data_IF_058398151147
#
_entry.id   IF_058398151147
#
_cell.length_a   1.000
_cell.length_b   1.000
_cell.length_c   1.000
_cell.angle_alpha   90.00
_cell.angle_beta   90.00
_cell.angle_gamma   90.00
#
_symmetry.space_group_name_H-M   'P 1'
#
loop_
_entity.id
_entity.type
_entity.pdbx_description
1 polymer ?
#
# COMPACT_ATOMS: atom_id res chain seq x y z
N UNK A 1 14.02 -28.63 13.20
CA UNK A 1 14.09 -27.93 15.22
C UNK A 1 13.02 -26.92 14.45
N UNK A 2 11.70 -27.39 15.21
CA UNK A 2 10.76 -25.87 14.77
C UNK A 2 11.00 -24.97 16.11
N UNK A 3 11.64 -23.74 15.61
CA UNK A 3 11.96 -23.24 17.09
C UNK A 3 10.03 -22.12 16.99
N UNK A 4 9.94 -22.02 18.30
CA UNK A 4 8.27 -21.54 18.86
C UNK A 4 7.50 -20.86 18.28
N UNK A 5 6.15 -21.36 18.26
CA UNK A 5 4.91 -21.59 17.69
C UNK A 5 4.33 -20.40 19.09
N UNK A 6 4.32 -18.50 18.37
CA UNK A 6 3.40 -17.49 19.14
C UNK A 6 2.37 -17.79 18.54
N UNK A 7 1.33 -17.14 18.83
CA UNK A 7 -0.17 -17.62 18.49
C UNK A 7 -0.34 -16.70 17.31
N UNK A 8 -1.80 -17.18 16.57
CA UNK A 8 -2.49 -17.25 15.92
C UNK A 8 -2.77 -16.18 14.37
N UNK A 9 -1.30 -16.19 14.13
CA UNK A 9 -1.00 -15.79 12.36
C UNK A 9 0.46 -15.86 12.52
N UNK A 10 1.15 -16.67 13.01
CA UNK A 10 2.72 -17.05 12.63
C UNK A 10 3.07 -17.77 11.83
N UNK A 11 3.40 -16.98 11.03
CA UNK A 11 4.63 -17.65 9.83
C UNK A 11 5.38 -18.93 11.05
N UNK A 12 5.67 -20.50 10.19
CA UNK A 12 6.48 -20.68 10.99
C UNK A 12 7.86 -20.56 10.49
N UNK A 13 8.70 -20.55 11.46
CA UNK A 13 10.16 -19.57 10.96
C UNK A 13 10.33 -21.45 11.07
N UNK A 14 11.34 -21.85 10.08
CA UNK A 14 12.02 -23.16 9.64
C UNK A 14 13.09 -22.91 8.89
N UNK A 15 13.97 -24.25 9.05
CA UNK A 15 15.11 -24.16 8.46
C UNK A 15 14.85 -24.79 6.86
N UNK A 16 15.46 -23.57 5.81
CA UNK A 16 15.54 -23.99 4.46
C UNK A 16 16.97 -24.31 3.85
N UNK A 17 16.81 -25.49 3.36
CA UNK A 17 17.80 -25.80 2.52
C UNK A 17 18.26 -24.88 1.36
N UNK A 18 19.95 -24.55 1.20
CA UNK A 18 20.26 -23.11 0.23
C UNK A 18 19.58 -23.87 -0.92
N UNK A 19 19.59 -25.31 -1.66
CA UNK A 19 18.97 -25.69 -2.84
C UNK A 19 17.71 -25.28 -3.10
N UNK A 20 16.82 -25.19 -2.17
CA UNK A 20 15.39 -24.40 -2.40
C UNK A 20 15.08 -22.83 -2.70
N UNK A 21 16.37 -22.66 -3.32
CA UNK A 21 16.24 -20.70 -3.58
C UNK A 21 17.00 -20.92 -5.58
N UNK A 22 15.93 -20.41 -6.10
CA UNK A 22 16.75 -20.10 -7.53
C UNK A 22 16.14 -18.56 -7.73
N UNK A 23 16.50 -18.57 -9.21
CA UNK A 23 16.35 -16.87 -9.55
C UNK A 23 17.41 -16.00 -8.73
N UNK A 24 18.20 -16.09 -7.81
CA UNK A 24 18.69 -15.13 -6.77
C UNK A 24 19.86 -14.08 -7.40
N UNK A 25 19.09 -13.13 -7.00
CA UNK A 25 19.33 -12.09 -7.71
C UNK A 25 19.97 -10.63 -6.26
N UNK A 26 21.29 -10.25 -6.22
CA UNK A 26 21.63 -9.02 -5.75
C UNK A 26 20.76 -8.19 -5.91
N UNK A 27 20.49 -7.35 -4.58
CA UNK A 27 19.40 -6.01 -4.62
C UNK A 27 20.01 -5.05 -4.32
N UNK A 28 20.84 -5.08 -3.26
CA UNK A 28 21.67 -3.98 -2.08
C UNK A 28 22.81 -4.61 -1.51
N UNK A 29 23.75 -3.81 -1.13
CA UNK A 29 25.38 -4.11 -0.55
C UNK A 29 25.20 -2.93 0.04
N UNK A 30 25.19 -3.18 1.65
CA UNK A 30 25.20 -2.29 2.71
C UNK A 30 26.55 -2.09 3.24
N UNK A 31 27.50 -0.94 2.75
CA UNK A 31 28.98 -1.20 3.18
C UNK A 31 29.14 -1.19 4.70
N UNK A 32 28.09 -0.51 5.36
CA UNK A 32 28.13 -0.46 6.86
C UNK A 32 27.54 -1.43 7.58
N UNK A 33 27.45 -2.70 7.51
CA UNK A 33 27.18 -3.77 8.36
C UNK A 33 27.06 -5.20 7.73
N UNK A 34 28.31 -5.72 6.94
CA UNK A 34 28.41 -6.94 6.33
C UNK A 34 27.38 -7.53 5.41
N UNK A 35 26.02 -7.22 5.48
CA UNK A 35 25.11 -7.46 5.22
C UNK A 35 24.90 -7.25 3.41
N UNK A 36 24.77 -8.57 2.39
CA UNK A 36 24.14 -8.48 1.36
C UNK A 36 23.00 -8.97 1.30
N UNK A 37 21.79 -7.77 0.92
CA UNK A 37 20.12 -8.40 0.41
C UNK A 37 20.51 -8.96 -0.96
N UNK A 38 19.57 -10.27 -0.90
CA UNK A 38 19.24 -10.84 -2.39
C UNK A 38 17.56 -11.02 -2.44
N UNK A 39 17.04 -11.23 -3.68
CA UNK A 39 15.74 -11.62 -4.02
C UNK A 39 15.50 -13.19 -4.49
N UNK A 40 14.89 -14.14 -4.23
CA UNK A 40 15.21 -15.27 -4.25
C UNK A 40 13.61 -15.77 -4.81
N UNK A 41 13.31 -17.35 -5.63
CA UNK A 41 12.50 -18.00 -5.61
C UNK A 41 12.84 -18.73 -4.70
N UNK A 42 11.78 -19.65 -3.27
CA UNK A 42 12.17 -20.55 -3.04
C UNK A 42 10.80 -21.47 -3.30
N UNK A 43 11.32 -22.60 -3.94
CA UNK A 43 10.52 -23.63 -4.46
C UNK A 43 9.27 -24.33 -3.75
N UNK A 44 9.56 -24.56 -2.79
CA UNK A 44 8.68 -25.34 -1.74
C UNK A 44 7.94 -24.35 -1.10
N UNK A 45 8.65 -23.22 -0.78
CA UNK A 45 7.89 -21.89 -0.16
C UNK A 45 7.25 -22.09 1.10
N UNK A 46 6.49 -21.11 1.73
CA UNK A 46 6.55 -21.75 3.16
C UNK A 46 4.95 -22.24 3.34
N UNK A 47 5.04 -22.94 4.64
CA UNK A 47 4.09 -23.61 5.56
C UNK A 47 2.65 -22.67 5.77
N UNK A 48 1.80 -23.07 5.30
CA UNK A 48 0.41 -22.15 5.80
C UNK A 48 -0.99 -22.98 6.46
N UNK A 49 -1.34 -22.74 7.37
CA UNK A 49 -3.20 -23.79 7.51
C UNK A 49 -3.70 -23.57 7.07
N UNK A 50 -4.31 -24.14 6.22
CA UNK A 50 -5.50 -24.02 5.20
C UNK A 50 -6.95 -24.62 6.06
N UNK A 51 -7.54 -23.76 6.53
CA UNK A 51 -8.69 -23.39 7.43
C UNK A 51 -9.57 -24.54 6.59
N UNK A 52 -10.45 -24.55 5.69
CA UNK A 52 -11.23 -24.66 4.67
C UNK A 52 -10.53 -26.80 5.09
N UNK A 53 -9.21 -26.95 4.35
CA UNK A 53 -9.12 -28.13 4.80
C UNK A 53 -8.79 -28.80 6.47
N UNK A 54 -8.35 -28.43 6.72
CA UNK A 54 -8.04 -27.93 8.14
C UNK A 54 -6.47 -28.92 7.89
N UNK A 55 -5.68 -28.57 7.09
CA UNK A 55 -4.39 -29.20 6.65
C UNK A 55 -3.14 -28.27 6.68
N UNK A 56 -1.94 -28.17 7.03
CA UNK A 56 -0.97 -27.39 6.70
C UNK A 56 -0.37 -28.07 5.37
N UNK A 57 -0.58 -26.76 4.13
CA UNK A 57 -0.12 -26.39 2.79
C UNK A 57 0.96 -26.39 2.82
N UNK A 58 2.04 -26.36 1.59
CA UNK A 58 3.19 -25.38 0.96
C UNK A 58 2.53 -24.08 0.05
N UNK A 59 3.26 -22.88 0.00
CA UNK A 59 2.69 -22.11 -0.86
C UNK A 59 3.82 -21.93 -1.64
N UNK A 60 4.24 -22.66 -2.47
CA UNK A 60 5.55 -22.78 -3.53
C UNK A 60 5.81 -21.80 -4.24
N UNK A 61 6.79 -21.36 -5.12
CA UNK A 61 6.95 -20.65 -5.62
C UNK A 61 7.15 -18.99 -5.45
N UNK A 62 7.59 -19.27 -3.72
CA UNK A 62 7.22 -17.95 -3.58
C UNK A 62 8.35 -16.96 -3.24
N UNK A 63 8.27 -15.81 -3.76
CA UNK A 63 9.29 -14.59 -4.12
C UNK A 63 9.87 -14.27 -2.56
N UNK A 64 11.14 -14.48 -2.00
CA UNK A 64 11.44 -13.96 -0.74
C UNK A 64 12.64 -13.13 -0.70
N UNK A 65 12.61 -12.88 0.41
CA UNK A 65 14.21 -11.81 0.79
C UNK A 65 14.87 -12.59 1.51
N UNK A 66 16.46 -12.63 1.08
CA UNK A 66 17.42 -13.16 1.40
C UNK A 66 18.22 -12.07 2.15
N UNK A 67 18.59 -11.57 3.36
CA UNK A 67 19.82 -11.69 4.23
C UNK A 67 20.84 -12.19 4.47
N UNK A 68 21.84 -11.99 3.73
CA UNK A 68 23.12 -12.81 4.08
C UNK A 68 23.79 -11.80 5.04
N UNK A 69 23.61 -12.42 6.25
CA UNK A 69 24.50 -11.66 7.16
C UNK A 69 25.87 -12.36 7.68
N UNK A 70 27.25 -11.59 7.64
CA UNK A 70 28.18 -12.29 7.45
C UNK A 70 28.57 -11.49 9.18
N UNK A 71 27.70 -12.50 10.14
CA UNK A 71 27.78 -12.04 11.54
C UNK A 71 27.85 -13.17 12.60
N UNK A 72 28.45 -13.29 13.62
CA UNK A 72 28.52 -14.32 14.70
C UNK A 72 27.10 -14.93 14.64
N UNK A 73 26.68 -15.81 15.84
CA UNK A 73 25.59 -16.40 16.17
C UNK A 73 25.35 -15.67 17.04
N UNK A 74 25.64 -15.06 18.08
CA UNK A 74 24.92 -14.21 19.27
C UNK A 74 24.29 -12.87 18.46
N UNK A 75 25.32 -12.41 17.44
CA UNK A 75 24.64 -11.13 16.76
C UNK A 75 23.78 -11.44 16.12
N UNK A 76 23.76 -12.58 15.48
CA UNK A 76 22.57 -12.92 14.31
C UNK A 76 21.24 -13.11 15.18
N UNK A 77 21.18 -13.87 16.26
CA UNK A 77 20.10 -14.16 17.02
C UNK A 77 19.15 -13.01 17.71
N UNK A 78 19.99 -12.05 17.81
CA UNK A 78 19.57 -10.50 18.55
C UNK A 78 19.56 -10.11 17.65
N UNK A 79 19.59 -9.72 16.62
CA UNK A 79 19.10 -9.36 14.91
C UNK A 79 17.87 -9.84 14.42
N UNK A 80 17.91 -11.30 14.55
CA UNK A 80 16.45 -11.82 14.01
C UNK A 80 15.39 -11.31 15.25
N UNK A 81 15.62 -11.41 16.67
CA UNK A 81 14.56 -10.85 17.40
C UNK A 81 13.66 -9.29 17.16
N UNK A 82 14.00 -8.81 16.28
CA UNK A 82 13.78 -7.66 15.64
C UNK A 82 13.12 -7.84 14.16
N UNK A 83 12.78 -8.84 14.00
CA UNK A 83 12.17 -8.66 12.69
C UNK A 83 10.56 -9.64 12.95
N UNK A 84 9.50 -9.09 12.17
CA UNK A 84 8.51 -10.04 12.54
C UNK A 84 7.71 -10.64 11.49
N UNK A 85 8.63 -11.02 10.49
CA UNK A 85 7.95 -11.64 8.66
C UNK A 85 9.30 -12.39 8.51
N UNK A 86 10.12 -13.06 9.22
CA UNK A 86 10.84 -14.69 8.99
C UNK A 86 10.05 -15.50 8.70
N UNK A 87 10.54 -16.34 7.75
CA UNK A 87 9.89 -17.60 6.63
C UNK A 87 10.57 -18.63 7.38
N UNK A 88 12.18 -18.39 7.68
CA UNK A 88 13.16 -19.04 7.93
C UNK A 88 14.42 -18.87 7.75
N UNK A 89 15.44 -19.91 8.52
CA UNK A 89 17.24 -19.76 8.45
C UNK A 89 17.25 -20.29 7.04
N UNK A 90 18.71 -20.06 6.78
CA UNK A 90 19.23 -20.48 5.72
C UNK A 90 20.73 -20.92 5.92
N UNK A 91 21.91 -21.76 5.09
CA UNK A 91 23.02 -20.99 5.15
C UNK A 91 23.87 -21.45 3.84
N UNK A 92 24.57 -20.33 3.88
CA UNK A 92 25.19 -20.70 2.51
C UNK A 92 26.05 -21.59 2.70
N UNK A 93 25.95 -22.94 1.09
CA UNK A 93 26.62 -23.60 1.19
C UNK A 93 28.47 -23.36 1.11
N UNK A 94 28.68 -22.03 0.22
CA UNK A 94 29.93 -21.44 -0.07
C UNK A 94 30.51 -20.96 1.21
N UNK A 95 29.73 -20.03 1.85
CA UNK A 95 30.34 -19.48 2.80
C UNK A 95 30.09 -19.48 4.11
N UNK A 96 29.55 -20.54 4.43
CA UNK A 96 28.93 -20.87 5.98
C UNK A 96 28.01 -19.85 6.68
N UNK A 97 27.97 -18.47 5.66
CA UNK A 97 27.39 -18.04 6.58
C UNK A 97 25.60 -17.54 6.79
N UNK A 98 24.93 -17.31 7.83
CA UNK A 98 23.37 -17.56 8.02
C UNK A 98 22.79 -16.58 6.99
N UNK A 99 21.93 -16.93 6.57
CA UNK A 99 20.95 -16.38 5.59
C UNK A 99 20.00 -16.08 6.39
N UNK A 100 19.04 -15.06 6.70
CA UNK A 100 17.70 -14.83 7.34
C UNK A 100 17.11 -14.60 6.00
N UNK A 101 15.70 -15.57 5.96
CA UNK A 101 14.62 -15.86 5.18
C UNK A 101 13.62 -14.49 5.29
N UNK A 102 12.95 -13.77 4.69
CA UNK A 102 12.46 -12.85 5.21
C UNK A 102 10.75 -12.74 4.34
N UNK A 103 10.11 -12.79 4.33
CA UNK A 103 8.84 -12.50 3.43
C UNK A 103 9.12 -11.48 2.41
N UNK A 104 8.69 -11.02 1.36
CA UNK A 104 8.71 -10.34 0.66
C UNK A 104 7.88 -9.28 0.53
N UNK A 105 7.96 -7.65 1.06
CA UNK A 105 7.04 -6.85 1.49
C UNK A 105 7.18 -5.97 0.45
N UNK A 106 7.40 -5.94 -0.42
CA UNK A 106 7.77 -4.99 -2.07
C UNK A 106 6.42 -5.17 -3.04
N UNK A 107 6.11 -3.94 -3.25
CA UNK A 107 5.14 -3.87 -4.12
C UNK A 107 5.11 -4.31 -5.37
N UNK A 108 4.34 -4.92 -5.95
CA UNK A 108 4.86 -5.59 -7.08
C UNK A 108 4.87 -4.43 -8.07
N UNK A 109 4.19 -3.04 -8.25
CA UNK A 109 3.91 -2.44 -9.33
C UNK A 109 5.56 -1.48 -9.32
N UNK A 110 5.90 -1.17 -7.97
CA UNK A 110 6.95 0.05 -8.44
C UNK A 110 8.50 -0.54 -7.60
N UNK A 111 7.94 -2.23 -6.84
CA UNK A 111 9.28 -2.55 -6.56
C UNK A 111 9.55 -1.98 -4.39
N UNK A 112 9.16 -0.45 -4.46
CA UNK A 112 8.98 -0.26 -3.09
C UNK A 112 8.85 -1.15 -1.99
N UNK A 113 8.55 -0.96 -0.87
CA UNK A 113 7.40 -1.33 0.15
C UNK A 113 6.28 -0.78 0.44
N UNK A 114 5.71 -1.58 0.75
CA UNK A 114 4.03 -1.78 0.63
C UNK A 114 3.78 -0.72 2.45
N UNK A 115 2.80 0.41 2.36
CA UNK A 115 2.48 0.79 2.93
C UNK A 115 1.83 0.21 4.31
N UNK A 116 0.78 -0.74 3.64
CA UNK A 116 0.16 -1.65 4.32
C UNK A 116 -0.11 -2.97 3.51
N UNK A 117 0.71 -4.04 4.34
CA UNK A 117 0.79 -5.44 3.96
C UNK A 117 -0.75 -6.20 3.70
N UNK A 118 -1.25 -6.47 4.69
CA UNK A 118 -2.45 -6.85 4.48
C UNK A 118 -3.58 -6.57 3.71
N UNK A 119 -4.09 -5.04 3.19
CA UNK A 119 -4.13 -4.75 2.11
C UNK A 119 -3.08 -4.83 0.56
N UNK A 120 -2.13 -4.89 1.06
CA UNK A 120 -1.01 -4.42 0.48
C UNK A 120 -0.93 -3.06 -0.86
N UNK A 121 -1.45 -2.52 0.15
CA UNK A 121 -1.41 -0.55 -0.25
C UNK A 121 0.24 -0.45 -0.44
N UNK A 122 0.12 0.37 -2.06
CA UNK A 122 0.96 1.18 -1.90
C UNK A 122 1.43 2.39 -2.21
N UNK A 123 1.32 3.33 -1.37
CA UNK A 123 0.81 4.99 -1.26
C UNK A 123 1.64 5.76 -2.79
N UNK A 124 2.43 5.26 -2.91
CA UNK A 124 3.00 5.96 -4.43
C UNK A 124 2.26 5.31 -5.12
N UNK A 125 1.92 3.88 -5.43
CA UNK A 125 1.34 3.77 -6.60
C UNK A 125 0.06 4.05 -6.97
N UNK A 126 -0.38 4.26 -5.49
CA UNK A 126 -2.34 4.77 -5.60
C UNK A 126 -2.04 5.95 -5.61
N UNK A 127 -0.99 7.10 -5.42
CA UNK A 127 -1.06 8.63 -5.39
C UNK A 127 -0.89 8.36 -7.23
N UNK A 128 0.09 7.41 -7.68
CA UNK A 128 0.52 7.96 -9.49
C UNK A 128 -1.00 7.39 -10.14
N UNK A 129 -1.36 6.42 -9.79
CA UNK A 129 -2.77 5.65 -10.61
C UNK A 129 -3.90 6.54 -10.71
N UNK A 130 -4.55 7.40 -8.90
CA UNK A 130 -4.93 9.11 -9.03
C UNK A 130 -5.14 9.72 -10.28
N UNK A 131 -3.71 10.26 -9.84
CA UNK A 131 -2.97 11.32 -10.85
C UNK A 131 -2.98 11.05 -12.51
N UNK A 132 -2.66 9.87 -12.92
CA UNK A 132 -3.03 9.39 -14.06
C UNK A 132 -4.56 9.11 -14.82
N UNK A 133 -5.05 8.68 -13.98
CA UNK A 133 -6.56 8.15 -14.15
C UNK A 133 -7.46 8.74 -13.86
N UNK A 134 -7.94 9.59 -12.87
CA UNK A 134 -8.85 10.96 -12.03
C UNK A 134 -8.23 11.90 -11.84
N UNK A 135 -7.46 12.22 -12.65
CA UNK A 135 -6.93 13.60 -12.76
C UNK A 135 -7.79 14.21 -13.91
N UNK A 136 -9.47 15.05 -13.59
CA UNK A 136 -9.87 15.95 -14.42
C UNK A 136 -9.05 17.26 -14.04
N UNK A 137 -8.91 17.70 -14.89
CA UNK A 137 -8.36 19.19 -14.30
C UNK A 137 -9.67 20.35 -14.21
N UNK A 138 -9.18 21.48 -13.24
CA UNK A 138 -10.10 22.12 -13.45
C UNK A 138 -9.90 23.42 -14.62
N UNK A 139 -8.35 23.56 -15.25
CA UNK A 139 -8.02 24.30 -16.00
C UNK A 139 -7.66 25.40 -15.28
N UNK A 140 -7.93 25.70 -13.75
CA UNK A 140 -7.20 27.01 -13.20
C UNK A 140 -5.97 26.57 -12.44
N UNK A 141 -5.10 26.81 -11.93
CA UNK A 141 -3.96 26.35 -11.79
C UNK A 141 -4.04 26.25 -9.99
N UNK A 142 -4.50 27.52 -9.60
CA UNK A 142 -4.62 27.56 -8.15
C UNK A 142 -5.73 26.24 -7.32
N UNK A 143 -6.61 26.11 -8.07
CA UNK A 143 -7.44 24.74 -8.11
C UNK A 143 -6.63 23.67 -8.40
N UNK A 144 -6.24 23.78 -9.28
CA UNK A 144 -5.40 22.09 -9.67
C UNK A 144 -4.21 21.63 -8.91
N UNK A 145 -3.43 23.09 -8.31
CA UNK A 145 -2.72 22.77 -7.13
C UNK A 145 -3.29 22.42 -5.83
N UNK A 146 -4.16 23.07 -5.43
CA UNK A 146 -5.18 22.54 -4.23
C UNK A 146 -5.43 21.11 -4.08
N UNK A 147 -5.94 20.48 -5.41
CA UNK A 147 -6.21 19.20 -5.57
C UNK A 147 -5.56 18.09 -5.55
N UNK A 148 -3.99 18.68 -6.61
CA UNK A 148 -2.46 17.87 -6.26
C UNK A 148 -2.39 17.36 -4.81
N UNK A 149 -2.27 18.78 -3.99
CA UNK A 149 -1.93 18.62 -2.67
C UNK A 149 -2.29 17.78 -2.06
N UNK A 150 -3.64 17.39 -1.78
CA UNK A 150 -5.01 16.77 -1.33
C UNK A 150 -4.68 15.25 -1.73
N UNK A 151 -4.56 15.13 -2.72
CA UNK A 151 -4.50 13.72 -3.74
C UNK A 151 -3.23 13.14 -3.17
N UNK A 152 -1.65 13.69 -2.80
CA UNK A 152 -0.79 13.24 -2.20
C UNK A 152 -0.74 13.11 -0.86
N UNK A 153 -1.80 13.36 -0.16
CA UNK A 153 -1.59 13.27 1.70
C UNK A 153 -2.55 12.55 1.62
N UNK A 154 -3.40 11.67 0.67
CA UNK A 154 -4.08 10.23 0.70
C UNK A 154 -2.61 9.16 1.61
N UNK A 155 -3.18 8.68 3.04
CA UNK A 155 -2.18 8.00 3.50
C UNK A 155 -3.17 5.95 3.92
N UNK A 156 -4.68 6.29 3.97
CA UNK A 156 -5.35 4.80 3.59
C UNK A 156 -6.13 4.94 2.38
N UNK A 157 -6.74 3.87 2.35
CA UNK A 157 -7.59 3.29 1.48
C UNK A 157 -8.77 3.76 1.36
N UNK A 158 -9.25 4.05 2.79
CA UNK A 158 -10.26 4.74 3.65
C UNK A 158 -10.18 6.24 3.11
N UNK A 159 -8.89 6.71 2.90
CA UNK A 159 -9.66 8.52 2.35
C UNK A 159 -10.38 9.16 1.28
N UNK A 160 -10.73 10.09 1.32
CA UNK A 160 -11.47 10.44 0.34
C UNK A 160 -10.80 11.33 -0.25
N UNK A 161 -10.83 10.63 -1.95
CA UNK A 161 -9.81 11.56 -3.06
C UNK A 161 -10.97 12.75 -3.19
N UNK A 162 -9.83 14.01 -2.83
CA UNK A 162 -10.43 15.00 -3.74
C UNK A 162 -10.11 14.99 -5.66
N UNK A 163 -11.28 15.65 -5.99
CA UNK A 163 -11.06 15.43 -7.44
C UNK A 163 -11.92 16.72 -8.17
N UNK A 164 -11.56 17.40 -9.28
CA UNK A 164 -12.61 18.54 -9.99
C UNK A 164 -13.56 17.66 -10.28
N UNK A 165 -14.63 18.34 -10.23
CA UNK A 165 -15.94 17.37 -10.89
C UNK A 165 -16.72 18.66 -12.08
N UNK A 166 -16.71 18.52 -13.18
CA UNK A 166 -17.22 18.94 -14.27
C UNK A 166 -18.70 19.43 -13.38
N UNK A 167 -19.40 20.65 -13.96
CA UNK A 167 -20.59 20.94 -13.36
C UNK A 167 -21.36 19.74 -14.27
N UNK A 168 -20.97 19.22 -15.49
CA UNK A 168 -22.63 18.61 -15.91
C UNK A 168 -22.47 17.34 -15.43
N UNK A 169 -21.48 16.62 -14.93
CA UNK A 169 -21.97 15.88 -13.80
C UNK A 169 -22.97 15.98 -12.77
N UNK A 170 -23.29 16.69 -12.51
CA UNK A 170 -24.45 16.84 -11.66
C UNK A 170 -26.01 17.05 -12.61
N UNK A 171 -27.10 16.29 -11.86
CA UNK A 171 -28.21 16.39 -12.22
C UNK A 171 -29.12 16.35 -11.00
N UNK A 172 -30.60 16.50 -11.34
CA UNK A 172 -31.45 17.11 -10.61
C UNK A 172 -31.00 18.20 -9.33
N UNK A 173 -30.33 19.47 -9.77
CA UNK A 173 -29.96 20.41 -8.73
C UNK A 173 -31.13 21.21 -8.53
N UNK A 174 -31.04 21.29 -7.10
CA UNK A 174 -32.35 21.84 -6.79
C UNK A 174 -31.75 22.65 -5.45
N UNK A 175 -32.26 24.48 -5.44
CA UNK A 175 -31.85 25.42 -4.22
C UNK A 175 -32.35 24.66 -3.10
N UNK A 176 -31.70 24.36 -2.19
CA UNK A 176 -32.26 24.13 -0.41
C UNK A 176 -31.99 25.60 0.62
N UNK A 177 -31.48 26.04 0.03
CA UNK A 177 -31.14 27.52 0.99
C UNK A 177 -30.05 28.37 0.52
N UNK A 178 -29.77 29.47 1.71
CA UNK A 178 -28.84 30.50 1.63
C UNK A 178 -27.98 30.93 3.02
N UNK A 179 -27.08 30.64 3.17
CA UNK A 179 -26.49 31.18 4.11
C UNK A 179 -25.52 32.31 3.92
N UNK A 180 -25.49 32.58 5.73
CA UNK A 180 -23.97 34.37 5.83
C UNK A 180 -24.66 35.20 4.81
N UNK A 181 -26.06 35.61 5.00
CA UNK A 181 -26.31 36.78 4.21
C UNK A 181 -26.21 36.85 2.81
N UNK A 182 -26.34 35.85 2.02
CA UNK A 182 -26.35 35.94 0.85
C UNK A 182 -25.14 35.56 -0.02
N UNK A 183 -24.04 35.50 1.14
CA UNK A 183 -22.33 34.88 0.32
C UNK A 183 -22.25 33.32 -0.01
N UNK A 184 -23.21 32.62 0.23
CA UNK A 184 -23.49 31.33 -0.10
C UNK A 184 -25.08 31.05 -0.57
N UNK A 185 -25.30 30.01 -1.63
CA UNK A 185 -26.61 29.27 -2.10
C UNK A 185 -26.19 27.71 -1.89
N UNK A 186 -26.86 27.27 -1.28
CA UNK A 186 -26.88 25.85 -0.97
C UNK A 186 -27.68 24.84 -2.04
N UNK A 187 -26.96 24.41 -2.82
CA UNK A 187 -27.98 23.35 -3.39
C UNK A 187 -28.36 21.50 -3.29
N UNK A 188 -28.74 20.93 -3.25
CA UNK A 188 -28.95 19.43 -3.42
C UNK A 188 -28.83 18.92 -4.51
N UNK A 189 -27.80 17.91 -5.56
CA UNK A 189 -27.84 17.47 -6.79
C UNK A 189 -27.34 16.07 -6.33
N UNK A 190 -27.91 15.06 -8.09
CA UNK A 190 -26.76 13.57 -7.56
C UNK A 190 -25.75 13.77 -8.20
N UNK A 191 -24.82 13.59 -7.75
CA UNK A 191 -23.13 13.51 -8.93
C UNK A 191 -23.49 11.77 -9.59
N UNK A 192 -23.66 12.10 -10.60
CA UNK A 192 -23.73 10.76 -11.84
C UNK A 192 -22.70 9.60 -11.50
N UNK A 193 -21.41 10.24 -11.79
CA UNK A 193 -20.17 9.34 -11.08
C UNK A 193 -20.21 8.95 -9.97
N UNK A 194 -20.14 10.03 -9.09
CA UNK A 194 -20.33 9.66 -7.74
C UNK A 194 -18.44 9.87 -7.31
N UNK A 195 -18.19 10.10 -5.43
CA UNK A 195 -17.11 9.86 -5.42
C UNK A 195 -15.64 8.70 -5.51
N UNK A 196 -14.95 8.61 -5.64
CA UNK A 196 -14.03 7.50 -5.69
C UNK A 196 -13.85 7.15 -4.30
N UNK A 197 -13.67 5.37 -4.01
CA UNK A 197 -13.05 5.10 -3.16
C UNK A 197 -12.90 3.47 -3.22
N UNK A 198 -11.98 3.43 -2.36
CA UNK A 198 -10.98 2.01 -2.80
C UNK A 198 -12.30 0.76 -2.03
N UNK A 199 -12.24 -0.12 -2.82
CA UNK A 199 -13.03 -1.32 -2.89
C UNK A 199 -11.96 -2.71 -3.32
N UNK A 200 -11.69 -3.73 -2.86
CA UNK A 200 -11.24 -4.84 -3.44
C UNK A 200 -9.99 -4.78 -4.35
N UNK A 201 -9.07 -3.69 -3.67
CA UNK A 201 -7.97 -3.78 -4.19
C UNK A 201 -7.77 -2.38 -5.76
N UNK A 202 -9.02 -2.06 -5.53
CA UNK A 202 -9.27 -1.15 -6.82
C UNK A 202 -9.95 0.23 -6.17
N UNK A 203 -9.91 0.93 -6.81
CA UNK A 203 -10.65 2.10 -7.14
C UNK A 203 -11.89 2.35 -8.13
N UNK A 204 -13.44 2.41 -7.02
CA UNK A 204 -13.99 2.14 -7.88
C UNK A 204 -15.24 3.55 -7.65
N UNK A 205 -16.21 3.93 -8.06
CA UNK A 205 -17.01 5.14 -8.44
C UNK A 205 -18.32 4.77 -7.84
N UNK A 206 -18.80 5.41 -6.53
CA UNK A 206 -19.93 5.74 -5.86
C UNK A 206 -20.86 6.40 -7.41
N UNK A 207 -21.33 5.84 -7.96
CA UNK A 207 -22.55 6.20 -8.67
C UNK A 207 -24.24 6.79 -7.80
N UNK A 208 -24.03 8.36 -8.49
CA UNK A 208 -25.60 8.67 -8.58
C UNK A 208 -25.17 8.81 -7.21
N UNK A 209 -24.11 9.35 -6.63
CA UNK A 209 -24.46 9.57 -5.12
C UNK A 209 -25.61 11.30 -4.98
N UNK A 210 -26.00 11.40 -4.03
CA UNK A 210 -26.71 12.47 -3.22
C UNK A 210 -26.09 13.85 -2.93
N UNK A 211 -25.54 14.28 -3.28
CA UNK A 211 -24.44 15.68 -2.66
C UNK A 211 -25.13 17.05 -2.53
N UNK A 212 -24.81 17.53 -1.08
CA UNK A 212 -24.65 19.30 -0.92
C UNK A 212 -24.02 20.27 -1.92
N UNK A 213 -23.71 20.82 -2.64
CA UNK A 213 -23.57 21.79 -3.30
C UNK A 213 -23.00 23.00 -2.61
N UNK A 214 -21.88 23.94 -1.96
CA UNK A 214 -22.08 25.19 -1.35
C UNK A 214 -21.30 25.33 -2.54
N UNK A 215 -22.44 26.57 -3.36
CA UNK A 215 -21.92 27.61 -4.06
C UNK A 215 -21.66 28.82 -3.69
N UNK A 216 -20.08 29.46 -3.54
CA UNK A 216 -20.01 30.55 -3.07
C UNK A 216 -20.14 31.64 -4.08
N UNK A 217 -20.38 33.43 -3.97
CA UNK A 217 -20.44 34.48 -4.45
C UNK A 217 -19.43 34.63 -4.38
N UNK A 218 -18.14 34.35 -3.75
CA UNK A 218 -17.01 35.05 -3.46
C UNK A 218 -16.01 34.91 -4.73
N UNK A 219 -14.75 35.75 -4.56
CA UNK A 219 -13.91 35.45 -5.44
C UNK A 219 -12.59 33.80 -5.71
N UNK A 220 -12.47 33.67 -6.07
CA UNK A 220 -11.43 32.26 -6.15
C UNK A 220 -9.93 32.61 -5.20
N UNK A 221 -10.20 33.99 -4.41
CA UNK A 221 -8.92 34.62 -3.72
C UNK A 221 -9.61 33.88 -2.76
N UNK A 222 -10.69 34.40 -2.20
CA UNK A 222 -11.38 34.03 -0.65
C UNK A 222 -11.68 33.02 -0.36
N UNK A 223 -11.97 32.06 -1.43
CA UNK A 223 -12.05 30.70 -1.34
C UNK A 223 -11.43 29.93 -1.07
N UNK A 224 -9.79 30.43 -0.90
CA UNK A 224 -8.58 29.50 -0.38
C UNK A 224 -8.38 30.06 1.20
N UNK A 225 -8.98 31.11 1.50
CA UNK A 225 -9.08 31.30 2.91
C UNK A 225 -9.78 30.72 3.61
N UNK A 226 -11.04 30.56 3.51
CA UNK A 226 -11.82 29.52 3.86
C UNK A 226 -11.77 28.21 4.22
N UNK A 227 -10.59 27.32 3.73
CA UNK A 227 -10.64 25.98 3.38
C UNK A 227 -9.36 25.44 3.35
#
# INVERSE_FOLDING_TARGET
MQLKINYWTHIIVEWIPHNQFTNIKEIEKVDNNSAITYSAIWKNGPLYYRYDKKEWIRNPDKKVILNCLSLDIEEFFNMVDNYSNIYGISQNPNTYDYILVLQNRNCKRCGKLYNDLENKWCKLCEINHIQNNFANWSGNQKIDNFIQEKQIKINGFNDIVVEWIPFNQFININEIGKVDDNVAIIYSAIWKNGPLYYKTKSWIRNSYKIVVLKCLTLDINEFFIEV
#
